data_IF_061857200523
#
_entry.id   IF_061857200523
#
_cell.length_a   1.000
_cell.length_b   1.000
_cell.length_c   1.000
_cell.angle_alpha   90.00
_cell.angle_beta   90.00
_cell.angle_gamma   90.00
#
_symmetry.space_group_name_H-M   'P 1'
#
loop_
_entity.id
_entity.type
_entity.pdbx_description
1 polymer ?
#
# COMPACT_ATOMS: atom_id res chain seq x y z
N UNK A 1 51.08 -16.04 7.15
CA UNK A 1 50.07 -15.51 8.00
C UNK A 1 48.89 -14.16 8.10
N UNK A 2 48.17 -14.10 7.53
CA UNK A 2 46.92 -14.57 7.59
C UNK A 2 46.51 -14.13 9.19
N UNK A 3 45.46 -13.18 9.17
CA UNK A 3 44.82 -12.73 9.85
C UNK A 3 43.50 -11.45 9.31
N UNK A 4 42.46 -12.27 8.80
CA UNK A 4 41.12 -12.75 8.74
C UNK A 4 40.06 -11.87 9.66
N UNK A 5 39.10 -11.25 9.57
CA UNK A 5 38.15 -11.01 9.35
C UNK A 5 37.26 -10.96 10.60
N UNK A 6 37.05 -9.98 11.72
CA UNK A 6 35.32 -9.60 11.76
C UNK A 6 34.70 -8.47 11.34
N UNK A 7 33.65 -7.81 11.07
CA UNK A 7 33.04 -7.23 11.03
C UNK A 7 31.69 -7.51 11.39
N UNK A 8 31.20 -6.59 12.37
CA UNK A 8 29.90 -6.82 13.27
C UNK A 8 28.58 -6.99 12.35
N UNK A 9 28.35 -7.88 11.73
CA UNK A 9 27.05 -8.60 11.34
C UNK A 9 25.90 -7.54 11.19
N UNK A 10 25.06 -6.99 10.04
CA UNK A 10 23.89 -6.47 10.02
C UNK A 10 22.83 -6.87 11.11
N UNK A 11 22.09 -6.48 11.38
CA UNK A 11 20.90 -6.85 11.90
C UNK A 11 20.02 -8.24 10.78
N UNK A 12 20.05 -8.98 10.55
CA UNK A 12 18.64 -9.43 10.07
C UNK A 12 17.32 -8.81 9.30
N UNK A 13 17.44 -9.09 7.91
CA UNK A 13 15.94 -9.17 7.23
C UNK A 13 14.92 -9.87 8.19
N UNK A 14 13.56 -9.07 9.22
CA UNK A 14 13.07 -10.17 9.65
C UNK A 14 11.92 -10.17 8.63
N UNK A 15 11.53 -11.52 8.53
CA UNK A 15 10.79 -12.53 7.69
C UNK A 15 9.73 -11.66 7.40
N UNK A 16 9.54 -11.27 6.09
CA UNK A 16 8.33 -10.58 5.46
C UNK A 16 7.18 -11.36 5.59
N UNK A 17 6.80 -12.36 5.94
CA UNK A 17 5.54 -12.92 6.17
C UNK A 17 4.58 -12.64 7.10
N UNK A 18 5.34 -11.88 8.00
CA UNK A 18 4.60 -11.22 9.30
C UNK A 18 4.04 -9.74 9.52
N UNK A 19 4.17 -8.95 8.37
CA UNK A 19 4.31 -7.70 8.61
C UNK A 19 3.22 -7.07 8.33
N UNK A 20 2.02 -7.92 8.15
CA UNK A 20 0.42 -6.93 7.91
C UNK A 20 0.52 -6.29 9.57
N UNK A 21 -0.03 -5.33 9.77
CA UNK A 21 -0.86 -4.43 10.99
C UNK A 21 -1.75 -5.46 11.18
N UNK A 22 -2.00 -6.08 12.22
CA UNK A 22 -3.02 -6.80 12.65
C UNK A 22 -4.39 -6.02 12.62
N UNK A 23 -3.86 -4.52 12.85
CA UNK A 23 -4.99 -3.66 12.60
C UNK A 23 -5.74 -3.62 11.56
N UNK A 24 -4.79 -3.79 10.07
CA UNK A 24 -5.21 -4.08 8.51
C UNK A 24 -6.38 -5.37 8.91
N UNK A 25 -5.90 -6.24 9.05
CA UNK A 25 -6.97 -7.19 8.55
C UNK A 25 -8.18 -7.58 9.51
N UNK A 26 -7.59 -6.75 10.60
CA UNK A 26 -9.56 -7.46 11.17
C UNK A 26 -10.20 -5.94 10.76
N UNK A 27 -9.66 -5.18 10.37
CA UNK A 27 -11.10 -3.77 9.73
C UNK A 27 -11.20 -4.33 8.60
N UNK A 28 -9.86 -5.32 7.97
CA UNK A 28 -11.20 -6.06 6.58
C UNK A 28 -11.82 -6.53 7.09
N UNK A 29 -11.45 -7.38 7.95
CA UNK A 29 -12.97 -8.34 8.48
C UNK A 29 -13.90 -7.94 8.89
N UNK A 30 -14.24 -6.88 9.64
CA UNK A 30 -14.92 -5.86 9.97
C UNK A 30 -16.07 -5.56 8.84
N UNK A 31 -14.87 -4.74 7.91
CA UNK A 31 -16.12 -4.17 7.04
C UNK A 31 -16.61 -5.36 5.98
N UNK A 32 -15.46 -6.26 5.66
CA UNK A 32 -16.16 -7.33 4.62
C UNK A 32 -17.47 -8.11 5.37
N UNK A 33 -17.43 -8.27 6.79
CA UNK A 33 -18.87 -8.73 7.54
C UNK A 33 -19.92 -7.65 7.26
N UNK A 34 -19.62 -6.18 7.26
CA UNK A 34 -20.51 -5.23 7.51
C UNK A 34 -21.18 -5.04 5.73
N UNK A 35 -20.36 -5.29 4.94
CA UNK A 35 -20.58 -4.63 3.72
C UNK A 35 -20.52 -5.43 2.45
N UNK A 36 -19.83 -6.68 2.97
CA UNK A 36 -19.65 -8.04 1.69
C UNK A 36 -17.87 -7.56 1.06
N UNK A 37 -18.27 -8.32 -0.53
CA UNK A 37 -16.87 -7.66 -1.07
C UNK A 37 -17.35 -7.16 -2.38
N UNK A 38 -16.78 -6.52 -3.13
CA UNK A 38 -17.25 -5.92 -4.33
C UNK A 38 -15.88 -6.60 -5.31
N UNK A 39 -16.29 -6.71 -6.65
CA UNK A 39 -15.56 -7.07 -7.87
C UNK A 39 -15.54 -5.59 -8.37
N UNK A 40 -14.09 -5.30 -9.46
CA UNK A 40 -13.64 -4.10 -9.91
C UNK A 40 -12.58 -4.72 -10.73
N UNK A 41 -12.79 -4.66 -11.88
CA UNK A 41 -11.96 -4.40 -13.40
C UNK A 41 -11.18 -3.33 -13.36
N UNK A 42 -9.97 -2.90 -13.57
CA UNK A 42 -8.97 -1.71 -13.32
C UNK A 42 -7.92 -1.92 -14.31
N UNK A 43 -7.47 -1.12 -15.21
CA UNK A 43 -6.29 -1.37 -16.32
C UNK A 43 -5.15 0.00 -15.86
N UNK A 44 -3.93 -0.29 -15.89
CA UNK A 44 -2.77 0.29 -15.18
C UNK A 44 -2.28 0.24 -16.34
N UNK A 45 -1.30 1.66 -16.29
CA UNK A 45 -0.35 1.73 -17.74
C UNK A 45 0.76 2.57 -17.05
N UNK A 46 2.06 1.62 -16.74
CA UNK A 46 3.31 1.78 -16.47
C UNK A 46 3.85 3.04 -17.10
N UNK A 47 4.81 3.90 -16.25
CA UNK A 47 5.71 4.86 -16.58
C UNK A 47 6.78 4.01 -17.85
N UNK A 48 6.99 3.16 -18.13
CA UNK A 48 7.64 2.35 -19.42
C UNK A 48 7.35 1.73 -20.19
N UNK A 49 5.74 2.28 -20.36
CA UNK A 49 4.80 1.63 -21.47
C UNK A 49 4.22 0.17 -21.18
N UNK A 50 4.46 -0.31 -20.59
CA UNK A 50 3.65 -1.80 -20.08
C UNK A 50 2.29 -1.38 -19.66
N UNK A 51 1.45 -2.26 -19.73
CA UNK A 51 0.41 -2.18 -19.20
C UNK A 51 0.18 -3.88 -18.70
N UNK A 52 -0.95 -3.06 -17.33
CA UNK A 52 -1.11 -4.38 -16.84
C UNK A 52 -2.75 -4.29 -16.32
N UNK A 53 -3.61 -5.69 -15.72
CA UNK A 53 -4.27 -5.42 -14.89
C UNK A 53 -5.21 -6.17 -14.42
N UNK A 54 -6.27 -6.37 -14.22
CA UNK A 54 -7.37 -7.18 -14.21
C UNK A 54 -8.54 -7.20 -13.52
N UNK A 55 -9.43 -8.47 -12.92
CA UNK A 55 -10.49 -8.69 -12.31
C UNK A 55 -10.24 -8.98 -10.95
N UNK A 56 -10.94 -8.07 -10.05
CA UNK A 56 -10.27 -8.46 -8.48
C UNK A 56 -11.41 -8.24 -7.59
N UNK A 57 -11.50 -8.69 -6.55
CA UNK A 57 -12.28 -8.59 -5.85
C UNK A 57 -11.84 -8.65 -4.17
N UNK A 58 -12.73 -8.12 -3.67
CA UNK A 58 -12.10 -7.96 -1.92
C UNK A 58 -13.05 -6.75 -1.54
N UNK A 59 -12.75 -5.86 -0.41
CA UNK A 59 -13.08 -5.05 0.52
C UNK A 59 -13.40 -3.69 -0.12
N UNK A 60 -14.37 -2.95 -0.25
CA UNK A 60 -14.36 -1.40 -0.48
C UNK A 60 -13.44 -0.63 0.79
N UNK A 61 -12.69 0.23 0.00
CA UNK A 61 -11.83 0.92 1.05
C UNK A 61 -13.26 2.14 1.59
N UNK A 62 -13.28 2.90 1.08
CA UNK A 62 -14.89 3.48 1.62
C UNK A 62 -14.94 3.20 2.88
N UNK A 63 -15.17 2.24 3.79
CA UNK A 63 -15.56 2.49 5.37
C UNK A 63 -14.75 2.48 5.92
N UNK A 64 -13.01 2.23 5.46
CA UNK A 64 -11.77 1.82 6.08
C UNK A 64 -11.98 3.27 6.82
N UNK A 65 -12.23 4.60 5.98
CA UNK A 65 -12.18 5.65 5.98
C UNK A 65 -13.29 6.36 6.80
N UNK A 66 -14.52 6.02 7.18
CA UNK A 66 -15.52 6.35 8.11
C UNK A 66 -15.02 7.08 9.48
N UNK A 67 -13.77 5.79 9.94
CA UNK A 67 -12.96 6.61 10.90
C UNK A 67 -11.63 7.59 10.71
N UNK A 68 -11.59 7.78 9.53
CA UNK A 68 -10.29 8.68 9.07
C UNK A 68 -10.66 10.36 9.80
N UNK A 69 -9.23 11.50 10.34
CA UNK A 69 -9.24 12.03 10.70
C UNK A 69 -9.97 12.94 9.20
N UNK A 70 -10.81 14.14 9.80
CA UNK A 70 -11.50 15.10 8.83
C UNK A 70 -10.68 15.47 7.98
N UNK A 71 -9.60 16.05 8.29
CA UNK A 71 -8.21 16.41 7.72
C UNK A 71 -7.47 15.53 6.93
N UNK A 72 -7.47 14.27 7.23
CA UNK A 72 -7.33 13.43 6.13
C UNK A 72 -7.17 13.73 4.91
N UNK A 73 -5.97 14.00 3.64
CA UNK A 73 -6.39 14.26 2.84
C UNK A 73 -5.69 12.80 1.55
N UNK A 74 -5.08 11.80 2.20
CA UNK A 74 -4.27 10.95 1.50
C UNK A 74 -4.57 9.77 2.64
N UNK A 75 -4.56 8.58 1.63
CA UNK A 75 -4.48 7.26 2.34
C UNK A 75 -2.91 6.68 1.79
N UNK A 76 -2.22 6.52 2.77
CA UNK A 76 -1.02 6.14 2.54
C UNK A 76 -1.24 4.63 2.79
N UNK A 77 -0.92 3.74 1.52
CA UNK A 77 -0.40 2.26 1.46
C UNK A 77 0.85 1.46 1.63
N UNK A 78 1.08 0.87 2.29
CA UNK A 78 2.08 0.54 2.92
C UNK A 78 1.88 -1.08 2.41
N UNK A 79 3.22 -1.55 2.00
CA UNK A 79 3.37 -3.29 1.68
C UNK A 79 4.62 -3.82 2.76
N UNK A 80 3.99 -4.96 2.99
CA UNK A 80 5.22 -5.99 3.63
C UNK A 80 6.59 -5.42 2.98
N UNK A 81 6.62 -5.35 2.16
CA UNK A 81 8.27 -5.20 1.71
C UNK A 81 9.10 -3.55 1.79
N UNK A 82 7.76 -3.13 2.46
CA UNK A 82 8.30 -1.01 3.08
C UNK A 82 8.28 -0.38 1.66
N UNK A 83 7.28 -0.85 0.58
CA UNK A 83 7.14 0.18 -0.12
C UNK A 83 6.34 0.60 0.07
N UNK A 84 5.67 2.15 -0.49
CA UNK A 84 4.79 2.81 0.27
C UNK A 84 4.81 3.87 -1.00
N UNK A 85 2.85 3.77 -1.21
CA UNK A 85 2.67 4.72 -1.80
C UNK A 85 1.28 5.75 -1.14
N UNK A 86 0.93 6.96 -1.59
CA UNK A 86 -0.18 8.20 -1.68
C UNK A 86 -1.16 8.24 -2.38
N UNK A 87 -2.17 7.72 -2.49
CA UNK A 87 -3.36 7.64 -2.56
C UNK A 87 -4.68 8.93 -2.11
N UNK A 88 -4.60 10.11 -2.86
CA UNK A 88 -5.77 11.07 -2.54
C UNK A 88 -7.23 10.44 -2.45
N UNK A 89 -7.54 11.18 -1.10
CA UNK A 89 -9.06 10.12 -0.73
C UNK A 89 -9.95 10.19 -1.22
N UNK A 90 -9.90 11.40 -2.12
CA UNK A 90 -11.21 11.10 -2.99
C UNK A 90 -10.84 9.81 -4.04
N UNK A 91 -9.89 9.57 -5.00
CA UNK A 91 -9.71 8.23 -5.78
C UNK A 91 -9.59 6.99 -4.83
N UNK A 92 -9.27 7.50 -3.45
CA UNK A 92 -9.86 6.08 -2.27
C UNK A 92 -10.56 5.43 -2.45
N UNK A 93 -12.06 6.30 -2.34
CA UNK A 93 -13.28 6.23 -2.08
C UNK A 93 -13.89 4.73 -3.06
N UNK A 94 -13.21 4.77 -4.17
CA UNK A 94 -13.60 4.16 -5.47
C UNK A 94 -12.82 2.92 -4.96
N UNK A 95 -11.99 2.87 -4.53
CA UNK A 95 -11.01 1.31 -4.27
C UNK A 95 -11.52 0.43 -3.46
N UNK A 96 -10.44 -0.44 -4.17
CA UNK A 96 -10.89 -1.99 -2.99
C UNK A 96 -9.30 -2.46 -2.80
N UNK A 97 -9.46 -3.24 -1.65
CA UNK A 97 -8.46 -4.10 -0.50
C UNK A 97 -8.81 -5.47 -1.36
N UNK A 98 -7.88 -5.83 -2.46
CA UNK A 98 -8.51 -7.04 -3.09
C UNK A 98 -8.01 -7.91 -2.23
N UNK A 99 -8.59 -9.35 -1.87
CA UNK A 99 -8.10 -10.44 -1.26
C UNK A 99 -8.09 -11.63 -2.13
N UNK A 100 -8.83 -11.31 -3.27
CA UNK A 100 -9.15 -12.26 -4.59
C UNK A 100 -8.94 -11.71 -5.83
N UNK A 101 -8.28 -12.77 -7.04
CA UNK A 101 -7.79 -11.57 -8.55
C UNK A 101 -8.76 -13.33 -9.05
N UNK A 102 -10.02 -13.16 -9.84
CA UNK A 102 -10.76 -13.62 -11.12
C UNK A 102 -10.39 -13.87 -11.86
N UNK A 103 -9.75 -13.67 -12.74
CA UNK A 103 -9.09 -13.39 -14.23
C UNK A 103 -7.62 -14.39 -14.27
N UNK A 104 -7.27 -14.95 -13.11
CA UNK A 104 -5.34 -15.24 -13.42
C UNK A 104 -5.54 -15.58 -11.85
N UNK A 105 -4.20 -15.99 -11.47
CA UNK A 105 -3.15 -16.27 -10.09
C UNK A 105 -3.53 -14.44 -9.41
N UNK A 106 -2.98 -15.16 -7.80
CA UNK A 106 -3.71 -13.72 -7.01
C UNK A 106 -2.12 -13.53 -6.27
N UNK A 107 -1.23 -13.30 -6.94
CA UNK A 107 -0.10 -12.81 -6.44
C UNK A 107 0.05 -11.61 -6.18
N UNK A 108 0.63 -11.25 -4.84
CA UNK A 108 1.02 -9.87 -5.07
C UNK A 108 -1.02 -9.52 -3.60
N UNK A 109 -1.29 -10.62 -3.25
CA UNK A 109 -2.39 -9.88 -2.79
C UNK A 109 -2.29 -10.32 -0.62
N UNK A 110 -3.14 -9.18 -0.20
CA UNK A 110 -3.95 -8.03 -0.43
C UNK A 110 -3.16 -7.49 -1.39
N UNK A 111 -4.12 -6.73 -2.47
CA UNK A 111 -3.67 -5.61 -3.03
C UNK A 111 -4.65 -4.66 -3.01
N UNK A 112 -3.86 -3.34 -2.78
CA UNK A 112 -4.89 -1.79 -2.73
C UNK A 112 -5.09 -1.28 -5.07
N UNK A 113 -6.14 -1.35 -5.06
CA UNK A 113 -6.81 -1.42 -6.66
C UNK A 113 -7.60 -0.69 -6.63
N UNK A 114 -8.10 0.50 -7.69
CA UNK A 114 -8.93 1.35 -8.14
C UNK A 114 -8.83 1.78 -8.93
N UNK A 115 -10.16 2.44 -9.72
CA UNK A 115 -9.81 2.77 -11.42
C UNK A 115 -9.16 3.51 -11.71
N UNK A 116 -9.19 4.95 -10.37
CA UNK A 116 -8.09 6.15 -10.85
C UNK A 116 -7.05 5.94 -10.65
N UNK A 117 -6.62 5.17 -9.78
CA UNK A 117 -5.28 5.16 -9.44
C UNK A 117 -3.95 4.58 -10.69
N UNK A 118 -3.20 5.38 -10.69
CA UNK A 118 -1.76 5.30 -11.03
C UNK A 118 -0.91 3.80 -10.80
N UNK A 119 -0.56 3.53 -12.06
CA UNK A 119 0.27 1.93 -11.52
C UNK A 119 0.88 1.90 -10.25
N UNK A 120 1.41 3.18 -9.67
CA UNK A 120 2.71 2.51 -8.72
C UNK A 120 1.30 2.93 -7.18
N UNK A 121 0.27 3.42 -7.51
CA UNK A 121 -1.05 3.55 -6.42
C UNK A 121 -1.15 1.95 -6.45
N UNK A 122 -1.34 0.98 -6.98
CA UNK A 122 -1.65 -0.21 -6.70
C UNK A 122 -0.76 -1.16 -5.66
N UNK A 123 -0.85 -1.04 -4.60
CA UNK A 123 0.39 -1.60 -3.66
C UNK A 123 0.09 -2.76 -3.83
N UNK A 124 1.19 -3.97 -3.79
CA UNK A 124 1.00 -5.44 -3.23
C UNK A 124 1.25 -5.45 -2.18
N UNK A 125 0.99 -7.04 -1.68
CA UNK A 125 1.75 -7.49 -0.44
C UNK A 125 1.12 -6.98 0.68
N UNK A 126 0.05 -5.89 0.39
CA UNK A 126 -1.01 -4.52 1.23
C UNK A 126 -0.43 -5.04 3.33
N UNK A 127 0.05 -4.17 3.66
CA UNK A 127 0.30 -4.46 4.76
C UNK A 127 -0.29 -3.11 5.94
N UNK A 128 -0.34 -1.83 5.37
CA UNK A 128 -1.07 -1.19 6.14
C UNK A 128 -1.80 0.25 5.41
N UNK A 129 -3.22 0.84 6.10
CA UNK A 129 -3.44 1.86 5.20
C UNK A 129 -3.59 2.58 6.19
N UNK A 130 -2.86 3.93 6.15
CA UNK A 130 -2.91 5.44 6.98
C UNK A 130 -3.26 6.30 6.49
N UNK A 131 -4.54 6.56 6.96
CA UNK A 131 -4.80 8.34 6.59
C UNK A 131 -4.42 9.20 6.88
N UNK A 132 -3.64 9.97 6.18
CA UNK A 132 -2.52 11.27 5.97
C UNK A 132 -3.33 12.18 5.56
N UNK A 133 -2.84 13.67 6.24
CA UNK A 133 -2.39 15.26 6.19
C UNK A 133 -1.46 15.15 5.60
N UNK A 134 -1.26 15.74 4.21
CA UNK A 134 -0.48 16.23 3.64
C UNK A 134 -0.36 17.74 2.88
N UNK A 135 0.36 18.52 3.10
CA UNK A 135 0.50 19.97 2.11
C UNK A 135 -0.25 20.40 1.55
N UNK A 136 -1.12 20.92 0.56
CA UNK A 136 -1.45 21.06 -0.33
C UNK A 136 0.03 20.94 -1.66
N UNK A 137 1.16 21.44 -1.14
CA UNK A 137 2.03 21.77 -2.30
C UNK A 137 2.74 20.52 -2.15
N UNK A 138 2.65 19.38 -1.43
CA UNK A 138 3.41 18.20 -1.32
C UNK A 138 3.04 17.22 -2.91
N UNK A 139 3.97 16.81 -3.32
CA UNK A 139 4.13 16.17 -4.47
C UNK A 139 4.77 14.96 -3.54
N UNK A 140 3.98 13.88 -3.16
CA UNK A 140 4.22 12.66 -2.42
C UNK A 140 4.76 11.73 -3.63
N UNK A 141 5.82 11.15 -3.68
CA UNK A 141 6.49 10.46 -4.50
C UNK A 141 6.57 9.15 -3.85
N UNK A 142 5.67 8.16 -4.17
CA UNK A 142 6.00 6.40 -3.80
C UNK A 142 7.85 6.14 -3.44
N UNK A 143 8.33 5.54 -2.31
CA UNK A 143 9.29 5.62 -1.76
C UNK A 143 9.24 3.80 -0.98
N UNK A 144 10.97 3.18 -0.54
CA UNK A 144 10.50 2.46 0.53
C UNK A 144 10.68 3.25 1.88
N UNK A 145 10.84 2.61 2.72
CA UNK A 145 11.04 2.90 3.90
C UNK A 145 12.30 2.81 4.33
N UNK A 146 12.97 3.79 4.50
CA UNK A 146 14.25 4.69 4.39
C UNK A 146 14.37 5.77 3.97
N UNK A 147 13.47 6.35 2.97
CA UNK A 147 13.66 7.33 2.06
C UNK A 147 12.70 8.78 2.21
N UNK A 148 12.44 8.52 4.06
CA UNK A 148 12.42 9.76 4.48
C UNK A 148 13.74 10.65 4.79
N UNK A 149 13.53 11.54 4.31
CA UNK A 149 14.81 12.14 3.30
C UNK A 149 15.28 12.90 4.99
N UNK A 150 16.29 12.79 5.54
CA UNK A 150 17.64 13.65 6.23
C UNK A 150 17.26 14.89 5.78
N UNK A 151 16.44 15.69 5.70
CA UNK A 151 16.27 17.62 5.65
C UNK A 151 17.88 17.15 6.77
N UNK A 152 19.02 17.46 7.01
CA UNK A 152 20.35 17.36 7.13
C UNK A 152 20.35 19.24 6.70
N UNK A 153 19.20 20.07 7.34
CA UNK A 153 19.62 21.38 7.14
C UNK A 153 20.98 21.71 8.14
N UNK A 154 22.00 21.70 7.84
CA UNK A 154 23.07 22.27 8.64
C UNK A 154 23.92 23.18 7.51
N UNK A 155 23.99 24.84 7.94
CA UNK A 155 24.76 25.64 7.77
C UNK A 155 26.13 25.40 7.54
#
# INVERSE_FOLDING_TARGET
>A
MTASNVEPSRPGAASAADRSDPNLLTALGDVRERRGTVAVTCRYRCATGTEFGGEWRGVPVEPLLDDAPPDATHLRAESADGYRAHVPVRKAFDAVVATERLDGPGDGLPRLVGPEFDSAQTVRDLAGLVPVALSPDADPVPGTAGDDGADTGDR
#
